data_IF_729499181633
#
_entry.id   IF_729499181633
#
_cell.length_a   1.000
_cell.length_b   1.000
_cell.length_c   1.000
_cell.angle_alpha   90.00
_cell.angle_beta   90.00
_cell.angle_gamma   90.00
#
_symmetry.space_group_name_H-M   'P 1'
#
loop_
_entity.id
_entity.type
_entity.pdbx_description
1 polymer ?
#
# COMPACT_ATOMS: atom_id res chain seq x y z
N UNK A 1 13.64 5.73 2.94
CA UNK A 1 13.42 4.08 3.38
C UNK A 1 12.53 3.88 2.16
N UNK A 2 12.38 2.42 2.70
CA UNK A 2 11.19 1.90 1.10
C UNK A 2 10.46 0.95 2.34
N UNK A 3 8.95 0.58 2.10
CA UNK A 3 8.35 0.14 2.74
C UNK A 3 7.85 -1.69 2.07
N UNK A 4 7.96 -2.60 2.89
CA UNK A 4 7.76 -4.03 2.53
C UNK A 4 6.07 -4.26 3.03
N UNK A 5 5.18 -4.02 2.26
CA UNK A 5 3.72 -4.63 2.86
C UNK A 5 3.57 -5.77 3.72
N UNK A 6 3.08 -5.85 4.82
CA UNK A 6 2.83 -7.58 5.28
C UNK A 6 1.47 -7.79 5.52
N UNK A 7 0.52 -8.77 4.68
CA UNK A 7 -0.85 -8.80 5.08
C UNK A 7 -0.70 -9.88 6.36
N UNK A 8 -1.25 -9.41 7.83
CA UNK A 8 -1.34 -10.30 8.91
C UNK A 8 -2.19 -11.48 8.43
N UNK A 9 -3.11 -11.63 7.61
CA UNK A 9 -3.96 -13.13 6.80
C UNK A 9 -2.52 -14.01 6.47
N UNK A 10 -1.58 -13.61 6.45
CA UNK A 10 -0.77 -14.63 5.72
C UNK A 10 0.21 -15.64 6.58
N UNK A 11 0.40 -16.83 6.17
CA UNK A 11 1.47 -17.93 7.25
C UNK A 11 1.92 -17.33 8.13
N UNK A 12 2.63 -17.43 9.44
CA UNK A 12 3.67 -17.01 9.80
C UNK A 12 4.96 -17.02 9.32
N UNK A 13 4.93 -17.94 8.98
CA UNK A 13 6.00 -18.98 8.36
C UNK A 13 6.61 -17.76 7.15
N UNK A 14 5.65 -17.43 6.16
CA UNK A 14 5.72 -16.74 4.90
C UNK A 14 6.17 -15.14 5.49
N UNK A 15 5.49 -14.63 6.65
CA UNK A 15 6.02 -13.52 7.44
C UNK A 15 7.35 -13.59 7.36
N UNK A 16 7.43 -14.51 8.42
CA UNK A 16 9.17 -14.50 8.89
C UNK A 16 10.07 -14.65 7.95
N UNK A 17 9.84 -15.43 6.74
CA UNK A 17 10.54 -15.83 5.68
C UNK A 17 10.81 -14.16 5.07
N UNK A 18 9.79 -13.42 4.71
CA UNK A 18 9.71 -12.06 3.80
C UNK A 18 10.78 -11.02 5.15
N UNK A 19 10.68 -10.84 6.09
CA UNK A 19 10.88 -10.19 6.82
C UNK A 19 12.77 -10.86 6.76
N UNK A 20 13.05 -11.61 7.02
CA UNK A 20 14.36 -11.98 6.72
C UNK A 20 14.88 -11.67 5.60
N UNK A 21 14.10 -12.23 4.82
CA UNK A 21 14.94 -11.92 3.28
C UNK A 21 15.72 -10.60 2.86
N UNK A 22 14.17 -9.67 2.87
CA UNK A 22 14.22 -8.42 2.91
C UNK A 22 15.55 -7.52 3.48
N UNK A 23 16.18 -8.02 4.72
CA UNK A 23 16.42 -7.89 5.51
C UNK A 23 16.01 -6.21 6.33
N UNK A 24 14.49 -6.13 6.35
CA UNK A 24 13.94 -5.24 7.33
C UNK A 24 14.66 -4.97 8.61
N UNK A 25 14.80 -3.44 8.98
CA UNK A 25 15.31 -3.30 10.34
C UNK A 25 14.52 -2.95 11.24
N UNK A 26 13.19 -2.13 10.41
CA UNK A 26 11.65 -1.84 11.60
C UNK A 26 10.63 -2.46 11.06
N UNK A 27 9.99 -3.11 11.87
CA UNK A 27 8.26 -3.61 11.84
C UNK A 27 7.53 -2.67 12.20
N UNK A 28 6.45 -1.98 11.58
CA UNK A 28 5.66 -1.06 12.13
C UNK A 28 4.61 -2.21 12.44
N UNK A 29 3.67 -1.96 13.20
CA UNK A 29 2.65 -3.01 13.83
C UNK A 29 1.69 -2.25 14.57
N UNK A 30 0.17 -2.79 14.35
CA UNK A 30 -0.54 -2.10 15.45
C UNK A 30 -1.28 -2.88 16.56
N UNK A 31 -2.02 -1.98 17.54
CA UNK A 31 -2.66 -2.84 18.72
C UNK A 31 -3.51 -4.21 18.17
N UNK A 32 -3.14 -5.01 18.67
CA UNK A 32 -3.92 -6.45 18.26
C UNK A 32 -3.51 -7.39 17.27
N UNK A 33 -2.50 -6.68 16.33
CA UNK A 33 -1.84 -7.24 15.25
C UNK A 33 -0.81 -8.33 16.04
N UNK A 34 -0.87 -9.89 15.47
CA UNK A 34 -0.14 -10.72 16.12
C UNK A 34 1.57 -10.76 14.70
N UNK A 35 2.57 -9.68 15.59
CA UNK A 35 3.65 -9.77 15.15
C UNK A 35 4.62 -11.27 14.95
N UNK A 36 5.39 -11.41 13.85
CA UNK A 36 5.70 -12.64 13.52
C UNK A 36 7.16 -12.38 14.05
N UNK A 37 8.01 -13.40 14.25
CA UNK A 37 9.34 -13.48 14.93
C UNK A 37 10.03 -12.72 14.38
N UNK A 38 10.48 -11.45 14.95
CA UNK A 38 11.20 -10.45 13.91
C UNK A 38 12.76 -10.09 15.36
N UNK A 39 13.75 -9.96 14.42
CA UNK A 39 14.70 -9.77 15.12
C UNK A 39 14.99 -8.43 15.27
N UNK A 40 14.49 -7.37 14.32
CA UNK A 40 14.67 -6.16 14.35
C UNK A 40 13.84 -5.02 15.18
N UNK A 41 13.87 -4.14 15.72
CA UNK A 41 13.08 -3.28 15.53
C UNK A 41 11.33 -3.07 15.75
N UNK A 42 10.64 -3.18 16.57
CA UNK A 42 9.21 -3.11 16.56
C UNK A 42 8.64 -1.60 17.08
N UNK A 43 7.99 -1.10 16.21
CA UNK A 43 7.27 0.07 16.91
C UNK A 43 5.75 -0.38 16.32
N UNK A 44 4.73 -0.24 17.75
CA UNK A 44 3.49 -0.18 17.38
C UNK A 44 2.93 1.03 17.57
N UNK A 45 2.16 0.84 16.29
CA UNK A 45 1.76 2.29 16.40
C UNK A 45 0.04 2.44 16.53
N UNK A 46 -0.50 2.98 17.84
CA UNK A 46 -1.62 3.50 18.01
C UNK A 46 -2.36 4.44 17.39
N UNK A 47 -3.40 4.78 16.50
CA UNK A 47 -3.75 5.60 16.35
C UNK A 47 -4.22 6.93 16.97
N UNK A 48 -5.09 6.58 18.24
CA UNK A 48 -5.87 7.23 19.01
C UNK A 48 -4.58 8.13 20.05
N UNK A 49 -3.36 7.21 19.84
CA UNK A 49 -1.89 8.25 20.54
C UNK A 49 -1.34 9.20 19.67
N UNK A 50 -1.68 8.92 18.73
CA UNK A 50 -0.95 9.76 17.72
C UNK A 50 -1.94 11.39 17.34
N UNK A 51 -3.18 11.13 18.35
CA UNK A 51 -3.79 12.41 17.90
C UNK A 51 -3.68 13.42 19.30
N UNK A 52 -2.90 14.81 17.96
CA UNK A 52 -2.74 15.77 19.07
C UNK A 52 -1.41 15.76 18.52
N UNK A 53 -0.49 15.26 18.25
CA UNK A 53 0.90 14.88 17.93
C UNK A 53 0.85 15.67 17.12
N UNK A 54 1.40 17.18 17.22
CA UNK A 54 2.30 18.27 15.99
C UNK A 54 3.33 17.64 14.77
N UNK A 55 2.36 17.01 13.48
CA UNK A 55 3.13 16.85 12.90
C UNK A 55 4.03 17.75 12.56
N UNK A 56 5.11 17.74 12.91
CA UNK A 56 6.43 18.79 12.06
C UNK A 56 6.87 18.09 11.23
N UNK A 57 6.73 18.57 9.32
CA UNK A 57 7.81 18.09 8.33
C UNK A 57 9.36 18.73 8.56
N UNK A 58 9.54 17.41 9.29
CA UNK A 58 11.26 17.41 9.34
C UNK A 58 11.47 17.37 7.45
N UNK A 59 12.63 18.27 7.36
CA UNK A 59 13.76 18.70 6.48
C UNK A 59 14.21 17.32 5.63
N UNK A 60 13.48 16.28 5.70
CA UNK A 60 14.63 15.08 5.56
C UNK A 60 15.28 15.21 4.11
N UNK A 61 16.40 14.95 4.08
CA UNK A 61 17.42 14.43 2.69
C UNK A 61 16.25 13.96 1.61
N UNK A 62 15.77 14.51 0.21
CA UNK A 62 15.08 14.13 -0.47
C UNK A 62 15.84 12.64 -0.87
N UNK A 63 14.95 11.60 -1.19
CA UNK A 63 15.17 10.38 -1.24
C UNK A 63 15.42 10.39 -2.76
N UNK A 64 16.83 10.20 -3.32
CA UNK A 64 17.56 10.14 -4.58
C UNK A 64 16.44 9.01 -5.30
N UNK A 65 16.16 9.32 -6.54
CA UNK A 65 15.52 9.07 -7.41
C UNK A 65 15.64 7.42 -7.94
N UNK A 66 17.08 6.91 -7.58
CA UNK A 66 18.05 5.47 -7.29
C UNK A 66 17.54 5.06 -6.23
N UNK A 67 16.97 5.11 -5.24
CA UNK A 67 16.60 4.84 -3.77
C UNK A 67 15.44 4.14 -3.89
N UNK A 68 15.18 2.70 -2.99
CA UNK A 68 14.60 2.20 -3.13
C UNK A 68 13.14 3.09 -2.44
N UNK A 69 11.62 3.00 -3.27
CA UNK A 69 10.24 2.84 -2.50
C UNK A 69 9.85 1.90 -1.71
N UNK A 70 9.57 0.72 -2.45
CA UNK A 70 9.15 -0.26 -2.07
C UNK A 70 9.65 -2.05 -2.78
N UNK A 71 8.99 -2.54 -2.00
CA UNK A 71 9.44 -4.21 -2.27
C UNK A 71 8.09 -5.02 -1.78
N UNK A 72 7.78 -5.77 -2.97
CA UNK A 72 6.86 -6.51 -3.33
C UNK A 72 7.31 -8.18 -3.46
N UNK A 73 6.04 -8.78 -2.56
CA UNK A 73 6.63 -10.04 -2.73
C UNK A 73 5.41 -10.86 -3.73
N UNK A 74 6.41 -11.65 -4.74
CA UNK A 74 5.36 -12.15 -5.35
C UNK A 74 5.51 -14.02 -5.40
N UNK A 75 4.67 -14.77 -5.70
CA UNK A 75 4.58 -16.54 -5.54
C UNK A 75 6.09 -16.48 -6.45
N UNK A 76 7.43 -17.32 -6.07
CA UNK A 76 8.46 -17.70 -6.72
C UNK A 76 8.12 -18.98 -7.44
N UNK A 77 8.50 -19.10 -8.72
CA UNK A 77 8.39 -20.13 -9.41
C UNK A 77 9.22 -21.81 -8.83
N UNK A 78 9.86 -21.55 -7.61
CA UNK A 78 10.75 -22.34 -7.17
C UNK A 78 9.67 -22.65 -5.90
N UNK A 79 8.87 -22.46 -5.44
CA UNK A 79 7.61 -22.26 -4.69
C UNK A 79 7.64 -21.29 -2.97
N UNK A 80 9.33 -20.55 -3.13
CA UNK A 80 9.77 -19.63 -2.54
C UNK A 80 8.96 -18.23 -2.80
N UNK A 81 8.63 -17.47 -2.30
CA UNK A 81 8.55 -15.85 -2.20
C UNK A 81 9.36 -15.05 -2.87
N UNK A 82 9.57 -13.95 -3.72
CA UNK A 82 10.58 -13.72 -4.35
C UNK A 82 10.04 -11.41 -4.22
N UNK A 83 10.85 -11.39 -3.69
CA UNK A 83 11.08 -9.47 -3.62
C UNK A 83 11.49 -8.81 -4.54
N UNK A 84 10.37 -7.86 -4.98
CA UNK A 84 10.53 -6.94 -6.19
C UNK A 84 11.17 -5.53 -5.72
N UNK A 85 11.64 -5.58 -6.04
CA UNK A 85 12.50 -4.41 -5.36
C UNK A 85 11.86 -3.20 -6.48
N UNK A 86 11.64 -1.97 -5.92
CA UNK A 86 10.98 -0.96 -7.20
C UNK A 86 11.71 0.70 -6.35
N UNK A 87 12.23 1.01 -7.39
CA UNK A 87 13.08 2.65 -7.23
C UNK A 87 11.86 3.47 -7.07
N UNK A 88 11.89 4.90 -6.37
CA UNK A 88 11.30 5.74 -6.38
C UNK A 88 10.87 6.32 -7.86
N UNK A 89 12.22 6.38 -8.42
CA UNK A 89 11.78 7.05 -10.17
C UNK A 89 10.73 6.16 -10.81
N UNK A 90 11.00 4.54 -10.71
CA UNK A 90 10.16 4.00 -11.39
C UNK A 90 8.59 3.68 -10.74
N UNK A 91 8.51 4.11 -9.81
CA UNK A 91 7.62 4.31 -9.04
C UNK A 91 6.74 5.95 -10.06
N UNK A 92 7.47 6.58 -9.63
CA UNK A 92 6.74 8.02 -10.45
C UNK A 92 6.52 8.15 -11.65
N UNK A 93 8.00 7.29 -13.00
CA UNK A 93 7.22 7.35 -13.69
C UNK A 93 6.02 6.36 -14.49
N UNK A 94 6.08 5.13 -13.40
CA UNK A 94 4.71 4.52 -13.38
C UNK A 94 3.20 5.23 -13.29
N UNK A 95 3.06 6.32 -12.18
CA UNK A 95 2.17 6.98 -11.71
C UNK A 95 1.90 8.31 -12.82
N UNK A 96 3.06 8.82 -13.41
CA UNK A 96 2.82 9.64 -14.32
C UNK A 96 2.74 9.40 -15.76
N UNK A 97 2.95 8.13 -16.31
CA UNK A 97 2.40 7.13 -17.35
C UNK A 97 0.85 7.25 -17.06
N UNK A 98 0.34 6.64 -15.97
CA UNK A 98 -0.76 6.60 -15.59
C UNK A 98 -1.69 7.99 -15.64
N UNK A 99 -1.19 9.06 -15.21
CA UNK A 99 -1.79 10.35 -15.34
C UNK A 99 -1.97 11.07 -16.29
N UNK A 100 -0.77 10.91 -17.47
CA UNK A 100 -1.21 10.97 -18.71
C UNK A 100 -2.19 10.07 -19.56
N UNK A 101 -2.47 8.97 -19.20
CA UNK A 101 -2.95 7.89 -20.05
C UNK A 101 -4.31 8.24 -19.32
N UNK A 102 -4.59 8.24 -18.07
CA UNK A 102 -6.41 8.47 -17.48
C UNK A 102 -5.94 9.46 -16.63
N UNK A 103 -5.94 10.95 -16.84
CA UNK A 103 -5.90 11.55 -16.04
C UNK A 103 -6.89 12.03 -14.92
N UNK A 104 -6.31 11.75 -13.65
CA UNK A 104 -7.43 12.47 -12.70
C UNK A 104 -7.09 13.99 -12.53
N UNK A 105 -8.46 14.49 -11.85
CA UNK A 105 -8.44 15.96 -11.33
C UNK A 105 -8.78 16.12 -9.84
N UNK A 106 -9.45 17.46 -9.59
CA UNK A 106 -9.44 17.14 -7.54
C UNK A 106 -10.55 17.15 -7.86
N UNK A 107 -11.63 16.93 -8.59
CA UNK A 107 -13.20 16.52 -8.62
C UNK A 107 -13.29 14.95 -8.52
N UNK A 108 -11.87 13.99 -8.71
CA UNK A 108 -11.88 12.75 -8.61
C UNK A 108 -11.83 12.00 -7.30
N UNK A 109 -12.48 10.70 -7.03
CA UNK A 109 -12.41 10.05 -6.05
C UNK A 109 -11.86 8.78 -6.40
N UNK A 110 -10.60 8.30 -5.72
CA UNK A 110 -10.24 6.83 -6.37
C UNK A 110 -10.21 5.95 -5.20
N UNK A 111 -11.06 5.28 -5.85
CA UNK A 111 -11.24 4.16 -4.60
C UNK A 111 -9.86 2.96 -4.47
N UNK A 112 -9.48 3.03 -3.04
CA UNK A 112 -8.48 2.21 -2.17
C UNK A 112 -9.00 0.85 -2.09
N UNK A 113 -8.94 -0.47 -2.28
CA UNK A 113 -9.61 -1.76 -2.13
C UNK A 113 -8.56 -2.92 -2.27
N UNK A 114 -7.43 -2.64 -3.03
CA UNK A 114 -6.49 -4.06 -3.27
C UNK A 114 -5.91 -4.03 -1.72
N UNK A 115 -5.34 -5.14 -1.18
CA UNK A 115 -4.44 -5.09 -0.24
C UNK A 115 -3.16 -4.65 -0.98
N UNK A 116 -2.42 -4.07 0.09
CA UNK A 116 -0.89 -3.23 0.08
C UNK A 116 0.47 -4.35 -0.84
N UNK A 117 -0.17 -5.79 -0.10
CA UNK A 117 0.85 -6.78 -0.89
C UNK A 117 0.88 -7.06 -2.19
N UNK A 118 0.21 -6.61 -2.84
CA UNK A 118 0.01 -6.63 -4.41
C UNK A 118 0.23 -5.28 -5.01
N UNK A 119 1.16 -5.47 -6.25
CA UNK A 119 1.80 -4.03 -6.47
C UNK A 119 0.85 -3.37 -7.76
N UNK A 120 -0.86 -3.64 -7.68
CA UNK A 120 -1.72 -2.93 -8.40
C UNK A 120 -2.64 -1.68 -7.16
N UNK A 121 -2.14 -1.98 -5.76
CA UNK A 121 -2.49 -1.32 -4.82
C UNK A 121 -1.69 0.03 -5.27
N UNK A 122 -0.22 -0.09 -5.13
CA UNK A 122 0.23 0.90 -5.44
C UNK A 122 -0.20 2.54 -6.05
N UNK A 123 -0.58 2.33 -6.86
CA UNK A 123 -1.59 3.66 -8.03
C UNK A 123 -2.77 3.61 -6.99
N UNK A 124 -3.45 2.72 -6.50
CA UNK A 124 -4.06 3.57 -5.72
C UNK A 124 -4.13 4.31 -4.49
N UNK A 125 -2.95 3.76 -4.06
CA UNK A 125 -2.01 4.95 -2.86
C UNK A 125 -1.46 6.09 -2.98
N UNK A 126 -0.97 6.34 -4.51
CA UNK A 126 -0.15 7.50 -4.62
C UNK A 126 -0.81 8.34 -5.88
N UNK A 127 -1.47 7.59 -6.62
CA UNK A 127 -1.79 8.37 -7.92
C UNK A 127 -2.98 9.77 -7.53
N UNK A 128 -3.52 9.66 -7.33
CA UNK A 128 -4.28 10.40 -6.29
C UNK A 128 -3.64 11.63 -5.99
N UNK A 129 -2.89 11.41 -5.25
CA UNK A 129 -1.86 13.07 -4.23
C UNK A 129 -1.15 13.47 -5.56
N UNK A 130 -0.88 13.12 -6.42
CA UNK A 130 -0.44 13.81 -8.12
C UNK A 130 -0.94 14.72 -8.25
N UNK A 131 -2.44 14.57 -8.36
CA UNK A 131 -3.25 15.04 -9.17
C UNK A 131 -4.07 15.72 -8.37
N UNK A 132 -3.64 16.16 -7.03
CA UNK A 132 -5.06 17.19 -6.03
C UNK A 132 -6.37 16.39 -6.10
N UNK A 133 -7.04 14.96 -6.41
CA UNK A 133 -7.64 13.85 -6.32
C UNK A 133 -7.79 13.96 -4.74
N UNK A 134 -9.12 12.79 -4.71
CA UNK A 134 -9.58 12.24 -3.06
C UNK A 134 -8.83 10.94 -3.50
N UNK A 135 -8.83 9.70 -2.37
CA UNK A 135 -9.01 8.63 -2.08
C UNK A 135 -9.46 8.18 -1.32
N UNK A 136 -10.69 7.11 -1.48
CA UNK A 136 -11.57 6.49 -0.66
C UNK A 136 -11.15 5.37 -0.49
N UNK A 137 -11.00 5.17 0.99
CA UNK A 137 -10.41 3.66 1.58
C UNK A 137 -11.51 2.36 1.88
N UNK A 138 -11.63 1.89 1.14
CA UNK A 138 -12.60 0.46 1.09
C UNK A 138 -12.66 -0.14 2.46
N UNK A 139 -13.35 -0.03 3.44
CA UNK A 139 -13.80 -1.14 4.67
C UNK A 139 -13.20 -2.30 4.59
N UNK A 140 -12.38 -2.64 5.22
CA UNK A 140 -12.03 -4.15 5.26
C UNK A 140 -12.91 -4.97 5.19
N UNK A 141 -13.07 -6.05 4.34
CA UNK A 141 -13.71 -7.46 3.93
C UNK A 141 -14.66 -7.18 2.95
N UNK A 142 -15.34 -5.81 2.62
CA UNK A 142 -15.77 -5.09 1.56
C UNK A 142 -15.40 -5.28 0.35
N UNK A 143 -14.44 -5.51 0.06
CA UNK A 143 -13.82 -6.12 -1.22
C UNK A 143 -14.50 -7.00 -1.71
N UNK A 144 -15.05 -8.30 -0.76
CA UNK A 144 -15.54 -9.67 -1.40
C UNK A 144 -16.72 -9.23 -1.60
N UNK A 145 -17.51 -8.36 -1.20
CA UNK A 145 -18.90 -7.82 -1.19
C UNK A 145 -19.48 -6.86 -2.75
N UNK A 146 -20.10 -7.46 -3.81
CA UNK A 146 -20.13 -6.54 -4.99
C UNK A 146 -21.37 -5.55 -4.31
N UNK A 147 -22.05 -5.81 -3.08
CA UNK A 147 -23.05 -4.90 -2.72
C UNK A 147 -22.64 -3.96 -2.35
N UNK A 148 -21.50 -4.35 -1.34
CA UNK A 148 -20.98 -3.22 -0.63
C UNK A 148 -19.99 -2.28 -1.68
N UNK A 149 -19.56 -2.88 -2.50
CA UNK A 149 -18.48 -2.13 -3.35
C UNK A 149 -19.85 -0.81 -4.23
N UNK A 150 -20.58 -1.50 -5.31
CA UNK A 150 -21.37 -0.54 -5.40
C UNK A 150 -21.57 0.00 -4.49
N UNK A 151 -22.10 -0.04 -3.53
CA UNK A 151 -22.82 1.13 -2.37
C UNK A 151 -22.07 2.05 -2.60
N UNK A 152 -20.74 1.92 -2.04
CA UNK A 152 -20.00 2.73 -1.64
C UNK A 152 -19.61 3.62 -2.63
N UNK A 153 -19.27 2.80 -3.71
CA UNK A 153 -19.42 3.77 -5.25
C UNK A 153 -20.18 4.76 -5.22
N UNK A 154 -21.98 4.72 -4.65
CA UNK A 154 -22.56 5.69 -5.07
C UNK A 154 -22.68 6.37 -4.01
N UNK A 155 -22.41 6.19 -2.82
CA UNK A 155 -22.64 7.11 -1.38
C UNK A 155 -21.45 7.96 -1.47
N UNK A 156 -20.43 7.26 -1.81
CA UNK A 156 -19.04 8.02 -1.55
C UNK A 156 -18.23 8.94 -2.67
N UNK A 157 -19.19 8.84 -4.37
CA UNK A 157 -19.19 9.34 -5.61
C UNK A 157 -18.13 9.02 -5.83
N UNK A 158 -17.25 8.05 -6.08
CA UNK A 158 -16.01 7.23 -6.34
C UNK A 158 -16.07 7.21 -7.71
N UNK A 159 -15.24 8.40 -8.73
CA UNK A 159 -15.22 8.38 -9.88
C UNK A 159 -14.41 7.48 -10.61
N UNK A 160 -13.37 6.24 -9.82
CA UNK A 160 -11.94 5.79 -10.00
C UNK A 160 -11.86 4.68 -9.40
N UNK A 161 -12.34 3.69 -9.84
CA UNK A 161 -12.32 1.73 -9.15
C UNK A 161 -11.39 1.02 -10.25
N UNK A 162 -11.09 0.18 -9.78
CA UNK A 162 -9.93 -0.74 -10.20
C UNK A 162 -10.76 -2.09 -10.18
N UNK A 163 -11.24 -3.12 -11.14
CA UNK A 163 -11.92 -4.27 -10.88
C UNK A 163 -10.90 -5.09 -11.70
N UNK A 164 -10.83 -6.98 -11.45
CA UNK A 164 -10.10 -7.68 -12.38
C UNK A 164 -11.44 -8.74 -12.78
N UNK A 165 -11.19 -9.24 -13.91
CA UNK A 165 -12.13 -9.34 -14.75
C UNK A 165 -13.13 -10.73 -13.81
N UNK A 166 -12.18 -11.17 -13.21
CA UNK A 166 -13.50 -12.06 -12.37
C UNK A 166 -14.12 -10.91 -11.47
N UNK A 167 -14.25 -10.23 -11.24
CA UNK A 167 -14.93 -9.43 -10.05
C UNK A 167 -16.18 -8.44 -11.17
N UNK A 168 -15.98 -8.69 -12.21
CA UNK A 168 -17.18 -8.14 -13.01
C UNK A 168 -18.21 -8.98 -13.85
#
# INVERSE_FOLDING_TARGET
GAYLPLDPAYPKERLSYMLKDSGASLLLTQPGCSAPNFSGETLEVDMTSLAGEKAENHLFTPADGGSLAYVIYTSGSTGQPKGVAVEHRQAVSFLTGMQHQFPLSEDDIVMVKTSFSFDASVWQLFWWALSGASAYLLPPGWEKDSALIVKAIHQEKVTTAHFIPAML
#
